data_IF_487294646758
#
_entry.id   IF_487294646758
#
_cell.length_a   1.000
_cell.length_b   1.000
_cell.length_c   1.000
_cell.angle_alpha   90.00
_cell.angle_beta   90.00
_cell.angle_gamma   90.00
#
_symmetry.space_group_name_H-M   'P 1'
#
loop_
_entity.id
_entity.type
_entity.pdbx_description
1 polymer ?
#
# COMPACT_ATOMS: atom_id res chain seq x y z
N UNK A 1 44.02 53.65 -17.29
CA UNK A 1 44.64 52.10 -17.49
C UNK A 1 43.31 51.20 -16.76
N UNK A 2 42.31 50.49 -17.60
CA UNK A 2 41.01 49.87 -16.93
C UNK A 2 41.65 48.33 -16.56
N UNK A 3 41.47 48.12 -15.14
CA UNK A 3 41.72 47.10 -14.75
C UNK A 3 40.40 46.16 -14.85
N UNK A 4 40.38 44.80 -15.70
CA UNK A 4 39.12 44.02 -15.82
C UNK A 4 39.34 43.00 -15.10
N UNK A 5 38.28 42.97 -13.94
CA UNK A 5 38.18 42.01 -13.03
C UNK A 5 37.78 40.82 -13.10
N UNK A 6 38.11 39.92 -13.72
CA UNK A 6 37.15 38.41 -14.26
C UNK A 6 37.16 38.01 -12.88
N UNK A 7 35.49 37.92 -12.26
CA UNK A 7 35.24 36.93 -11.20
C UNK A 7 34.99 35.54 -11.78
N UNK A 8 36.18 35.07 -11.85
CA UNK A 8 34.97 33.60 -11.94
C UNK A 8 33.82 32.92 -11.52
N UNK A 9 33.21 32.63 -12.25
CA UNK A 9 32.02 31.94 -11.65
C UNK A 9 32.58 30.54 -11.28
N UNK A 10 32.42 30.50 -9.85
CA UNK A 10 33.01 28.75 -9.54
C UNK A 10 31.39 28.00 -9.73
N UNK A 11 31.32 27.40 -10.67
CA UNK A 11 29.83 26.04 -10.63
C UNK A 11 30.30 25.46 -10.00
N UNK A 12 30.05 24.97 -8.14
CA UNK A 12 29.74 24.07 -8.26
C UNK A 12 28.45 23.18 -8.66
N UNK A 13 28.81 22.45 -9.32
CA UNK A 13 28.17 21.58 -9.83
C UNK A 13 27.81 20.32 -8.70
N UNK A 14 26.83 20.38 -7.57
CA UNK A 14 26.39 19.60 -6.60
C UNK A 14 25.59 18.84 -7.13
N UNK A 15 26.36 18.21 -7.89
CA UNK A 15 25.61 16.70 -8.31
C UNK A 15 25.68 15.44 -7.54
N UNK A 16 24.88 15.68 -6.09
CA UNK A 16 24.35 14.47 -5.10
C UNK A 16 23.08 14.08 -5.48
N UNK A 17 22.30 13.37 -6.54
CA UNK A 17 20.78 12.87 -6.25
C UNK A 17 20.72 12.13 -5.16
N UNK A 18 20.92 13.06 -3.62
CA UNK A 18 20.66 12.10 -2.77
C UNK A 18 18.86 11.82 -2.74
N UNK A 19 18.38 11.16 -3.28
CA UNK A 19 17.69 10.71 -3.44
C UNK A 19 16.88 10.40 -2.12
N UNK A 20 16.34 10.81 -0.71
CA UNK A 20 15.83 10.62 0.21
C UNK A 20 15.27 9.48 0.58
N UNK A 21 15.49 8.01 0.08
CA UNK A 21 14.89 7.11 0.51
C UNK A 21 14.26 7.00 1.70
N UNK A 22 13.13 6.91 2.01
CA UNK A 22 11.79 6.89 3.39
C UNK A 22 12.76 5.91 3.86
N UNK A 23 12.98 5.65 5.76
CA UNK A 23 13.17 4.63 5.96
C UNK A 23 12.26 3.35 6.73
N UNK A 24 12.64 2.73 5.92
CA UNK A 24 10.98 1.35 6.40
C UNK A 24 11.35 1.44 7.92
N UNK A 25 9.91 1.77 8.57
CA UNK A 25 9.86 1.38 10.50
C UNK A 25 9.46 0.37 10.26
N UNK A 26 10.06 -0.45 11.07
CA UNK A 26 9.65 -2.10 11.14
C UNK A 26 8.78 -2.24 12.77
N UNK A 27 8.66 -1.18 13.24
CA UNK A 27 7.68 -1.31 14.47
C UNK A 27 6.35 -0.68 13.95
N UNK A 28 5.88 -0.10 13.25
CA UNK A 28 4.72 0.45 12.51
C UNK A 28 3.84 -0.61 11.85
N UNK A 29 5.22 -1.44 11.04
CA UNK A 29 4.31 -2.50 10.32
C UNK A 29 3.90 -3.77 11.09
N UNK A 30 5.11 -4.06 12.46
CA UNK A 30 4.08 -4.85 12.56
C UNK A 30 3.08 -4.45 13.81
N UNK A 31 3.26 -3.19 14.13
CA UNK A 31 1.60 -2.72 14.60
C UNK A 31 0.77 -3.02 13.84
N UNK A 32 0.67 -2.92 12.51
CA UNK A 32 -0.43 -2.94 11.17
C UNK A 32 -0.97 -4.16 11.24
N UNK A 33 0.00 -5.08 11.23
CA UNK A 33 0.04 -6.64 11.61
C UNK A 33 -0.86 -7.12 12.52
N UNK A 34 -0.89 -6.64 13.82
CA UNK A 34 -1.31 -7.07 15.26
C UNK A 34 -2.58 -6.07 15.36
N UNK A 35 -2.84 -4.82 14.19
CA UNK A 35 -4.30 -4.37 14.20
C UNK A 35 -4.88 -5.04 13.61
N UNK A 36 -4.82 -5.69 12.26
CA UNK A 36 -5.47 -6.59 11.20
C UNK A 36 -5.69 -8.03 12.22
N UNK A 37 -4.98 -8.29 12.89
CA UNK A 37 -5.00 -9.66 13.59
C UNK A 37 -6.02 -9.49 15.09
N UNK A 38 -6.44 -8.55 15.49
CA UNK A 38 -7.24 -8.26 16.50
C UNK A 38 -8.57 -8.33 16.12
N UNK A 39 -8.52 -7.99 14.64
CA UNK A 39 -10.29 -8.29 14.13
C UNK A 39 -10.67 -9.50 13.88
N UNK A 40 -10.00 -10.42 14.54
CA UNK A 40 -10.10 -12.12 14.35
C UNK A 40 -9.62 -12.49 12.91
N UNK A 41 -10.00 -13.97 12.43
CA UNK A 41 -10.34 -14.17 10.92
C UNK A 41 -11.26 -13.20 10.42
N UNK A 42 -10.31 -12.92 8.80
CA UNK A 42 -10.68 -12.86 7.60
C UNK A 42 -11.54 -13.05 6.89
N UNK A 43 -11.75 -14.55 7.12
CA UNK A 43 -12.37 -15.00 6.00
C UNK A 43 -13.95 -14.67 5.32
N UNK A 44 -14.11 -14.66 4.15
CA UNK A 44 -15.02 -13.91 3.39
C UNK A 44 -16.37 -14.04 3.96
N UNK A 45 -16.72 -13.59 4.25
CA UNK A 45 -18.15 -12.86 4.99
C UNK A 45 -18.25 -13.42 6.52
N UNK A 46 -16.92 -12.98 6.95
CA UNK A 46 -16.79 -12.74 8.52
C UNK A 46 -16.98 -11.03 8.75
N UNK A 47 -17.46 -11.20 10.24
CA UNK A 47 -16.92 -9.44 10.97
C UNK A 47 -15.52 -9.10 10.92
N UNK A 48 -14.73 -10.38 11.29
CA UNK A 48 -13.30 -9.53 11.37
C UNK A 48 -13.05 -9.19 9.61
N UNK A 49 -13.18 -9.75 8.73
CA UNK A 49 -13.43 -9.41 6.75
C UNK A 49 -13.95 -7.89 7.18
N UNK A 50 -15.15 -7.88 7.58
CA UNK A 50 -15.22 -6.26 7.36
C UNK A 50 -14.55 -5.17 8.06
N UNK A 51 -14.43 -5.29 8.99
CA UNK A 51 -13.71 -4.62 9.93
C UNK A 51 -12.16 -4.30 9.35
N UNK A 52 -11.73 -5.39 8.96
CA UNK A 52 -10.36 -5.00 8.47
C UNK A 52 -10.59 -4.30 6.49
N UNK A 53 -11.42 -4.73 6.18
CA UNK A 53 -11.56 -3.66 4.76
C UNK A 53 -11.94 -2.66 5.36
N UNK A 54 -12.36 -2.12 6.53
CA UNK A 54 -12.92 -0.96 6.56
C UNK A 54 -11.61 0.07 6.85
N UNK A 55 -10.52 -0.65 7.93
CA UNK A 55 -9.50 -0.42 8.57
C UNK A 55 -8.35 0.06 7.49
N UNK A 56 -8.22 -1.12 6.50
CA UNK A 56 -7.47 -1.11 5.08
C UNK A 56 -7.48 0.34 4.66
N UNK A 57 -9.05 0.60 4.19
CA UNK A 57 -9.54 1.71 3.65
C UNK A 57 -9.18 2.97 3.97
N UNK A 58 -9.21 3.21 5.46
CA UNK A 58 -8.81 4.55 6.10
C UNK A 58 -7.29 4.53 6.48
N UNK A 59 -6.83 3.50 6.68
CA UNK A 59 -5.41 3.56 7.14
C UNK A 59 -4.93 4.06 5.32
N UNK A 60 -5.25 2.98 4.10
CA UNK A 60 -4.18 3.87 2.98
C UNK A 60 -5.47 5.28 2.42
N UNK A 61 -6.41 5.49 2.86
CA UNK A 61 -6.81 6.91 2.53
C UNK A 61 -5.77 8.22 3.06
N UNK A 62 -5.60 8.02 4.22
CA UNK A 62 -4.84 8.80 4.84
C UNK A 62 -3.36 8.98 4.01
N UNK A 63 -3.02 8.34 3.25
CA UNK A 63 -1.71 8.42 2.30
C UNK A 63 -1.86 8.52 0.76
N UNK A 64 -3.02 7.44 0.40
CA UNK A 64 -3.09 7.82 -1.35
C UNK A 64 -3.89 9.04 -1.46
N UNK A 65 -3.77 9.34 -3.35
CA UNK A 65 -4.30 10.11 -3.95
C UNK A 65 -5.50 9.69 -4.18
N UNK A 66 -5.62 8.11 -4.09
CA UNK A 66 -7.13 7.89 -4.26
C UNK A 66 -7.56 6.42 -3.76
N UNK A 67 -8.55 5.67 -3.85
CA UNK A 67 -8.97 4.65 -3.51
C UNK A 67 -9.91 4.15 -4.00
N UNK A 68 -9.70 2.71 -5.01
CA UNK A 68 -10.62 2.15 -5.74
C UNK A 68 -11.35 0.98 -5.27
N UNK A 69 -12.55 0.73 -4.97
CA UNK A 69 -12.81 -0.69 -4.42
C UNK A 69 -13.53 -1.50 -5.79
N UNK A 70 -12.78 -2.39 -5.77
CA UNK A 70 -13.12 -3.27 -7.17
C UNK A 70 -14.08 -4.44 -6.14
N UNK A 71 -15.07 -4.60 -6.50
CA UNK A 71 -15.81 -5.62 -5.90
C UNK A 71 -15.88 -6.86 -7.23
N UNK A 72 -16.29 -8.05 -6.00
CA UNK A 72 -15.71 -9.35 -7.09
C UNK A 72 -16.93 -10.12 -6.27
N UNK A 73 -17.02 -11.43 -7.33
CA UNK A 73 -17.64 -12.63 -6.81
C UNK A 73 -17.06 -13.63 -7.23
N UNK A 74 -16.99 -14.85 -5.75
CA UNK A 74 -16.29 -16.19 -6.74
C UNK A 74 -17.14 -17.18 -5.65
N UNK A 75 -16.86 -18.50 -6.62
CA UNK A 75 -17.75 -19.69 -5.63
C UNK A 75 -16.39 -20.53 -4.58
N UNK A 76 -17.03 -20.79 -3.23
CA UNK A 76 -16.10 -21.68 -3.14
C UNK A 76 -15.64 -22.82 -3.88
N UNK A 77 -14.33 -23.57 -4.33
CA UNK A 77 -13.66 -24.51 -4.35
C UNK A 77 -14.38 -25.68 -3.83
N UNK A 78 -15.38 -26.37 -5.01
CA UNK A 78 -16.29 -27.51 -4.50
C UNK A 78 -17.21 -27.78 -3.86
N UNK A 79 -17.69 -26.06 -3.31
CA UNK A 79 -18.90 -26.47 -2.70
C UNK A 79 -20.27 -25.12 -3.74
N UNK A 80 -21.13 -25.42 -3.47
CA UNK A 80 -22.02 -24.20 -4.48
C UNK A 80 -22.45 -23.51 -3.55
N UNK A 81 -21.10 -22.60 -3.38
CA UNK A 81 -21.30 -21.14 -2.10
C UNK A 81 -20.44 -20.42 -2.71
N UNK A 82 -21.45 -19.06 -3.05
CA UNK A 82 -20.46 -18.07 -3.67
C UNK A 82 -20.43 -16.98 -2.18
N UNK A 83 -18.96 -16.31 -2.62
CA UNK A 83 -18.84 -15.17 -1.77
C UNK A 83 -18.60 -14.48 -2.80
N UNK A 84 -18.49 -12.62 -1.90
CA UNK A 84 -18.27 -11.86 -2.44
C UNK A 84 -16.42 -11.22 -1.49
N UNK A 85 -16.38 -10.68 -2.37
CA UNK A 85 -14.51 -9.73 -1.97
C UNK A 85 -14.72 -8.51 -2.69
N UNK A 86 -13.81 -7.81 -2.17
CA UNK A 86 -13.26 -6.25 -2.36
C UNK A 86 -11.46 -6.66 -2.24
N UNK A 87 -11.28 -6.19 -3.85
CA UNK A 87 -10.33 -6.06 -4.22
C UNK A 87 -10.12 -4.36 -3.53
N UNK A 88 -8.57 -3.57 -2.73
CA UNK A 88 -8.99 -2.39 -2.19
C UNK A 88 -7.76 -1.77 -2.75
N UNK A 89 -7.78 -0.96 -4.17
CA UNK A 89 -6.56 -0.46 -4.65
C UNK A 89 -6.49 1.12 -4.50
N UNK A 90 -5.21 1.67 -3.66
CA UNK A 90 -4.74 2.91 -3.61
C UNK A 90 -3.43 2.99 -4.82
N UNK A 91 -3.57 4.51 -5.45
CA UNK A 91 -3.71 4.59 -6.44
C UNK A 91 -2.49 6.29 -5.46
N UNK A 92 -1.02 6.39 -6.47
CA UNK A 92 0.19 7.37 -5.98
C UNK A 92 -0.07 7.90 -7.24
N UNK A 93 0.27 9.15 -7.24
CA UNK A 93 1.03 9.84 -8.49
C UNK A 93 0.60 9.12 -9.87
N UNK A 94 -1.32 9.58 -10.06
CA UNK A 94 -1.58 8.84 -10.59
C UNK A 94 -1.49 9.74 -12.24
N UNK A 95 -0.53 10.60 -12.43
CA UNK A 95 -0.35 11.45 -13.57
C UNK A 95 1.12 10.47 -14.43
N UNK A 96 1.76 10.02 -12.98
CA UNK A 96 3.22 9.37 -13.33
C UNK A 96 2.99 8.40 -15.12
N UNK A 97 3.95 8.57 -15.65
CA UNK A 97 3.74 7.78 -16.96
C UNK A 97 4.18 6.34 -16.75
N UNK A 98 5.30 5.94 -15.31
CA UNK A 98 5.64 4.88 -15.33
C UNK A 98 4.90 4.32 -13.84
N UNK A 99 4.42 3.11 -13.78
CA UNK A 99 3.79 2.92 -12.36
C UNK A 99 4.36 1.66 -12.21
N UNK A 100 4.50 1.51 -10.48
CA UNK A 100 4.91 0.09 -9.77
C UNK A 100 3.69 -0.08 -9.26
N UNK A 101 3.35 -1.78 -9.03
CA UNK A 101 2.43 -2.18 -8.84
C UNK A 101 2.89 -3.27 -7.91
N UNK A 102 2.27 -2.93 -6.36
CA UNK A 102 2.77 -3.52 -5.29
C UNK A 102 1.21 -4.17 -4.67
N UNK A 103 1.44 -5.58 -4.37
CA UNK A 103 0.43 -6.58 -4.17
C UNK A 103 0.20 -7.66 -2.41
N UNK A 104 -0.87 -7.14 -1.96
CA UNK A 104 -0.91 -8.67 -0.98
C UNK A 104 -2.02 -8.99 -1.02
N UNK A 105 -2.26 -10.45 -0.61
CA UNK A 105 -4.06 -10.68 -0.04
C UNK A 105 -3.85 -10.14 1.08
N UNK A 106 -5.22 -9.78 1.85
CA UNK A 106 -5.80 -9.34 2.76
C UNK A 106 -6.54 -10.44 3.35
N UNK A 107 -6.99 -11.67 3.01
CA UNK A 107 -8.24 -12.52 3.39
C UNK A 107 -7.13 -13.68 4.66
N UNK A 108 -8.43 -14.49 5.25
CA UNK A 108 -7.67 -15.34 5.96
C UNK A 108 -8.01 -16.24 5.34
N UNK A 109 -7.72 -17.84 4.66
CA UNK A 109 -7.98 -19.20 5.00
C UNK A 109 -9.88 -19.23 6.03
N UNK A 110 -10.14 -19.83 5.80
CA UNK A 110 -11.58 -20.17 6.62
C UNK A 110 -11.04 -21.74 7.63
N UNK A 111 -10.14 -22.58 6.89
CA UNK A 111 -9.52 -23.84 7.64
C UNK A 111 -8.67 -24.04 7.71
N UNK A 112 -8.10 -24.05 9.21
CA UNK A 112 -6.71 -24.82 9.13
C UNK A 112 -6.94 -26.13 8.83
N UNK A 113 -5.97 -27.10 7.79
CA UNK A 113 -6.31 -28.51 7.53
C UNK A 113 -5.06 -28.82 6.94
N UNK A 114 -4.18 -28.29 7.37
CA UNK A 114 -2.72 -28.32 6.85
C UNK A 114 -1.60 -28.16 7.50
N UNK A 115 -2.08 -29.06 9.18
CA UNK A 115 -1.29 -29.13 10.15
C UNK A 115 -0.34 -30.13 10.26
#
# INVERSE_FOLDING_TARGET
MRQIIIYGLMVFAGGCNNLDVPRFNGDSAYQYLLDQCSFGPRNPGSDGHNACKDFIIDKLGNFADEILLQEFSFQEKGKDKWHNGTNIIARFNRSAVFQSLIGSHWDTRPWADQD
#
